data_IF_355639996224
#
_entry.id   IF_355639996224
#
_cell.length_a   1.000
_cell.length_b   1.000
_cell.length_c   1.000
_cell.angle_alpha   90.00
_cell.angle_beta   90.00
_cell.angle_gamma   90.00
#
_symmetry.space_group_name_H-M   'P 1'
#
loop_
_entity.id
_entity.type
_entity.pdbx_description
1 polymer ?
#
# COMPACT_ATOMS: atom_id res chain seq x y z
N UNK A 1 -27.36 16.12 52.17
CA UNK A 1 -28.12 16.62 50.77
C UNK A 1 -26.84 17.01 49.83
N UNK A 2 -25.97 17.66 50.64
CA UNK A 2 -24.70 18.31 49.83
C UNK A 2 -23.79 17.73 49.03
N UNK A 3 -23.48 16.89 49.31
CA UNK A 3 -22.70 15.78 49.29
C UNK A 3 -22.54 14.80 47.88
N UNK A 4 -23.85 14.44 48.16
CA UNK A 4 -24.38 13.88 46.32
C UNK A 4 -23.98 15.16 45.32
N UNK A 5 -24.52 16.63 45.17
CA UNK A 5 -24.97 16.62 44.09
C UNK A 5 -23.01 17.40 43.63
N UNK A 6 -21.82 17.03 44.64
CA UNK A 6 -20.69 17.24 43.93
C UNK A 6 -19.89 16.44 43.24
N UNK A 7 -20.64 15.24 43.52
CA UNK A 7 -20.10 13.94 43.11
C UNK A 7 -20.58 13.82 41.77
N UNK A 8 -21.86 14.14 41.38
CA UNK A 8 -22.32 13.95 39.80
C UNK A 8 -21.68 15.18 38.61
N UNK A 9 -21.87 16.16 39.40
CA UNK A 9 -20.60 16.99 38.80
C UNK A 9 -19.40 16.80 38.17
N UNK A 10 -18.85 15.75 38.95
CA UNK A 10 -17.49 15.35 38.30
C UNK A 10 -17.61 14.44 38.00
N UNK A 11 -18.48 13.82 37.01
CA UNK A 11 -18.73 12.62 36.58
C UNK A 11 -19.25 12.99 35.16
N UNK A 12 -19.93 13.86 34.99
CA UNK A 12 -20.36 14.74 33.44
C UNK A 12 -19.29 15.65 33.21
N UNK A 13 -18.19 15.99 34.01
CA UNK A 13 -16.66 16.76 33.04
C UNK A 13 -15.52 15.33 32.55
N UNK A 14 -15.85 14.20 33.10
CA UNK A 14 -14.56 13.42 32.35
C UNK A 14 -15.59 12.40 31.15
N UNK A 15 -16.60 12.81 31.07
CA UNK A 15 -17.27 12.45 29.54
C UNK A 15 -17.04 13.15 28.52
N UNK A 16 -16.58 14.57 28.65
CA UNK A 16 -16.21 15.38 27.48
C UNK A 16 -14.86 15.30 26.50
N UNK A 17 -14.27 14.39 26.63
CA UNK A 17 -12.53 13.98 26.33
C UNK A 17 -12.47 13.41 25.50
N UNK A 18 -13.42 12.77 24.68
CA UNK A 18 -12.85 11.43 23.98
C UNK A 18 -13.58 12.21 22.32
N UNK A 19 -12.98 13.52 21.77
CA UNK A 19 -13.24 13.49 20.68
C UNK A 19 -12.05 13.33 19.89
N UNK A 20 -12.15 11.92 19.21
CA UNK A 20 -11.05 11.66 18.44
C UNK A 20 -11.04 12.96 17.14
N UNK A 21 -10.46 13.92 17.27
CA UNK A 21 -10.20 14.25 15.64
C UNK A 21 -9.89 13.12 14.78
N UNK A 22 -10.69 12.65 13.95
CA UNK A 22 -10.48 12.15 13.20
C UNK A 22 -10.50 13.78 11.70
N UNK A 23 -9.13 13.51 11.64
CA UNK A 23 -8.91 14.34 10.43
C UNK A 23 -9.56 14.11 9.03
N UNK A 24 -10.24 15.66 9.06
CA UNK A 24 -10.96 15.36 7.87
C UNK A 24 -10.49 15.89 6.52
N UNK A 25 -10.66 14.66 5.68
CA UNK A 25 -9.69 14.81 4.42
C UNK A 25 -10.15 15.77 3.77
N UNK A 26 -9.00 16.74 3.25
CA UNK A 26 -9.36 17.64 2.21
C UNK A 26 -8.59 17.76 0.80
N UNK A 27 -9.25 18.76 -0.12
CA UNK A 27 -8.77 18.66 -1.31
C UNK A 27 -6.88 18.51 -1.56
N UNK A 28 -6.32 19.40 -0.53
CA UNK A 28 -5.02 19.33 -0.49
C UNK A 28 -4.36 17.91 -0.16
N UNK A 29 -5.28 16.84 0.58
CA UNK A 29 -4.47 15.57 0.71
C UNK A 29 -4.33 14.47 -0.81
N UNK A 30 -4.87 14.61 -1.79
CA UNK A 30 -5.23 14.38 -2.93
C UNK A 30 -4.58 15.22 -3.66
N UNK A 31 -4.01 14.61 -5.24
CA UNK A 31 -4.06 15.39 -6.91
C UNK A 31 -5.70 14.52 -7.58
N UNK A 32 -5.95 15.31 -8.51
CA UNK A 32 -6.41 14.75 -9.31
C UNK A 32 -5.84 14.75 -10.89
N UNK A 33 -5.87 13.24 -11.47
CA UNK A 33 -5.41 13.02 -12.35
C UNK A 33 -6.23 13.77 -13.98
N UNK A 34 -5.69 14.32 -14.94
CA UNK A 34 -6.08 14.80 -16.19
C UNK A 34 -5.36 14.23 -17.04
N UNK A 35 -5.41 13.68 -18.28
CA UNK A 35 -7.13 12.97 -17.96
C UNK A 35 -6.88 11.72 -17.02
N UNK A 36 -8.04 11.19 -16.79
CA UNK A 36 -8.04 9.98 -15.80
C UNK A 36 -7.72 8.91 -16.70
N UNK A 37 -6.90 7.98 -16.03
CA UNK A 37 -6.33 6.52 -16.58
C UNK A 37 -6.93 5.46 -16.82
N UNK A 38 -6.90 4.49 -17.49
CA UNK A 38 -7.92 3.47 -17.69
C UNK A 38 -7.91 2.60 -16.15
N UNK A 39 -8.69 1.73 -16.21
CA UNK A 39 -8.98 1.33 -14.73
C UNK A 39 -9.41 -0.40 -15.35
N UNK A 40 -8.80 -1.34 -14.11
CA UNK A 40 -8.56 -2.39 -14.78
C UNK A 40 -9.79 -3.72 -13.52
N UNK A 41 -10.58 -2.53 -12.82
CA UNK A 41 -11.01 -3.39 -11.70
C UNK A 41 -12.37 -3.83 -11.90
N UNK A 42 -12.64 -3.76 -13.19
CA UNK A 42 -14.16 -3.87 -13.39
C UNK A 42 -15.41 -3.23 -12.74
N UNK A 43 -16.15 -3.86 -12.06
CA UNK A 43 -17.57 -3.14 -10.93
C UNK A 43 -16.42 -2.67 -9.95
N UNK A 44 -15.35 -3.72 -9.68
CA UNK A 44 -14.80 -2.43 -8.10
C UNK A 44 -14.11 -1.72 -8.31
N UNK A 45 -13.89 -0.99 -7.29
CA UNK A 45 -12.96 0.26 -7.32
C UNK A 45 -11.73 -0.42 -7.49
N UNK A 46 -10.96 0.38 -8.43
CA UNK A 46 -9.46 -0.29 -8.40
C UNK A 46 -8.85 0.73 -7.77
N UNK A 47 -7.75 0.59 -6.83
CA UNK A 47 -6.81 1.09 -5.91
C UNK A 47 -5.04 0.18 -6.44
N UNK A 48 -4.54 1.18 -6.79
CA UNK A 48 -3.23 1.05 -7.14
C UNK A 48 -2.67 1.24 -5.73
N UNK A 49 -1.42 0.14 -5.84
CA UNK A 49 -0.16 0.45 -4.46
C UNK A 49 1.01 0.35 -5.05
N UNK A 50 1.63 1.72 -5.16
CA UNK A 50 2.91 2.22 -5.59
C UNK A 50 4.15 1.85 -4.03
N UNK A 51 4.79 0.97 -4.43
CA UNK A 51 5.39 0.52 -3.47
C UNK A 51 7.09 0.31 -3.72
N UNK A 52 7.80 -0.17 -2.69
CA UNK A 52 8.81 -0.47 -2.75
C UNK A 52 9.17 -1.06 -1.08
N UNK A 53 10.03 -2.56 -1.38
CA UNK A 53 10.16 -3.41 -0.42
C UNK A 53 11.19 -2.83 0.70
N UNK A 54 12.29 -1.77 0.49
CA UNK A 54 13.03 -1.06 0.84
C UNK A 54 12.94 0.12 1.04
N UNK A 55 11.27 0.37 1.08
CA UNK A 55 11.15 1.70 1.21
C UNK A 55 10.78 1.73 3.18
N UNK A 56 11.13 1.92 4.43
CA UNK A 56 10.82 2.08 5.59
C UNK A 56 9.58 2.46 5.70
N UNK A 57 8.93 3.69 5.10
CA UNK A 57 7.59 4.38 5.18
C UNK A 57 6.36 3.53 4.31
N UNK A 58 7.17 2.35 3.46
CA UNK A 58 5.77 1.39 2.70
C UNK A 58 5.93 0.79 3.73
N UNK A 59 7.16 -0.09 4.67
CA UNK A 59 7.18 -1.26 5.36
C UNK A 59 5.81 -0.74 6.64
N UNK A 60 6.24 0.64 6.93
CA UNK A 60 5.40 1.38 7.95
C UNK A 60 3.69 1.62 7.53
N UNK A 61 3.67 1.57 6.68
CA UNK A 61 1.99 1.63 5.97
C UNK A 61 1.46 0.32 5.79
N UNK A 62 2.01 -0.99 6.08
CA UNK A 62 1.34 -2.09 5.58
C UNK A 62 0.35 -2.75 6.84
N UNK A 63 0.83 -2.42 8.00
CA UNK A 63 -0.45 -2.25 9.35
C UNK A 63 -1.43 -1.58 8.76
N UNK A 64 -1.56 -0.50 8.42
CA UNK A 64 -2.73 0.20 8.11
C UNK A 64 -3.57 -0.01 6.79
N UNK A 65 -3.10 -0.61 5.67
CA UNK A 65 -3.21 -0.96 4.61
C UNK A 65 -3.87 -2.46 4.86
N UNK A 66 -3.37 -3.41 5.65
CA UNK A 66 -4.18 -4.44 5.88
C UNK A 66 -5.57 -4.28 6.88
N UNK A 67 -5.18 -3.09 7.85
CA UNK A 67 -6.60 -3.42 8.14
C UNK A 67 -7.37 -2.71 7.71
N UNK A 68 -7.00 -1.54 6.54
CA UNK A 68 -8.36 -0.68 5.59
C UNK A 68 -8.81 -1.76 4.47
N UNK A 69 -7.99 -3.05 4.15
CA UNK A 69 -7.96 -3.95 3.01
C UNK A 69 -9.59 -4.76 3.62
N UNK A 70 -9.24 -5.15 4.78
CA UNK A 70 -10.25 -6.10 5.82
C UNK A 70 -11.43 -5.17 5.79
N UNK A 71 -11.29 -3.60 6.17
CA UNK A 71 -12.99 -3.13 6.14
C UNK A 71 -13.76 -2.71 4.49
N UNK A 72 -12.58 -2.71 3.51
CA UNK A 72 -12.80 -2.23 2.14
C UNK A 72 -13.79 -3.33 1.50
N UNK A 73 -13.30 -4.77 1.95
CA UNK A 73 -13.47 -5.81 1.62
C UNK A 73 -14.06 -5.81 0.20
N UNK A 74 -14.79 -7.06 -0.52
CA UNK A 74 -14.86 -7.00 -1.89
C UNK A 74 -14.87 -5.91 -2.71
N UNK A 75 -15.15 -4.77 -2.62
CA UNK A 75 -15.67 -3.16 -3.34
C UNK A 75 -14.74 -2.73 -4.03
N UNK A 76 -13.15 -3.28 -3.39
CA UNK A 76 -11.59 -2.48 -3.88
C UNK A 76 -11.23 -3.56 -4.81
N UNK A 77 -10.86 -3.79 -5.92
CA UNK A 77 -9.56 -4.27 -6.65
C UNK A 77 -8.18 -3.60 -6.26
N UNK A 78 -7.61 -4.04 -5.43
CA UNK A 78 -6.21 -3.52 -5.00
C UNK A 78 -5.14 -3.96 -5.92
N UNK A 79 -4.35 -3.61 -6.46
CA UNK A 79 -3.28 -3.70 -7.42
C UNK A 79 -1.83 -3.04 -7.28
N UNK A 80 -1.30 -3.88 -6.68
CA UNK A 80 0.29 -3.59 -6.14
C UNK A 80 0.90 -3.61 -7.59
N UNK A 81 2.18 -2.65 -7.86
CA UNK A 81 2.90 -1.57 -8.32
C UNK A 81 4.29 -1.74 -7.79
N UNK A 82 5.28 -2.92 -7.76
CA UNK A 82 6.60 -2.47 -7.24
C UNK A 82 7.42 -1.22 -7.98
N UNK A 83 7.73 -0.72 -7.39
CA UNK A 83 8.49 0.58 -7.45
C UNK A 83 10.09 0.59 -8.19
N UNK A 84 10.83 0.73 -9.43
CA UNK A 84 11.68 -0.08 -9.99
C UNK A 84 12.48 1.06 -9.91
N UNK A 85 12.93 2.15 -9.57
CA UNK A 85 13.55 3.51 -9.73
C UNK A 85 15.30 3.42 -9.59
N UNK A 86 15.95 2.22 -8.82
CA UNK A 86 17.19 1.95 -8.62
C UNK A 86 17.40 0.21 -9.08
N UNK A 87 18.58 0.24 -9.17
CA UNK A 87 19.17 -1.24 -9.22
C UNK A 87 18.25 -1.77 -8.09
N UNK A 88 19.06 -1.53 -7.31
CA UNK A 88 18.45 -2.73 -5.44
C UNK A 88 16.49 -2.50 -5.71
N UNK A 89 15.93 -1.87 -5.96
CA UNK A 89 14.50 -1.56 -6.11
C UNK A 89 13.98 -2.45 -6.95
N UNK A 90 14.60 -2.25 -8.19
CA UNK A 90 14.55 -3.27 -9.54
C UNK A 90 14.29 -4.88 -9.03
N UNK A 91 15.74 -5.09 -8.31
CA UNK A 91 16.19 -6.56 -7.58
C UNK A 91 14.35 -6.96 -6.55
N UNK A 92 13.49 -6.07 -6.16
CA UNK A 92 12.78 -6.37 -5.42
C UNK A 92 11.62 -6.18 -5.90
N UNK A 93 11.88 -5.47 -7.05
CA UNK A 93 10.39 -5.40 -8.34
C UNK A 93 10.44 -7.04 -8.84
N UNK A 94 11.63 -7.45 -9.18
CA UNK A 94 11.61 -8.93 -9.92
C UNK A 94 11.31 -9.86 -8.31
N UNK A 95 11.72 -10.04 -7.51
CA UNK A 95 11.22 -10.63 -6.34
C UNK A 95 9.37 -10.64 -6.10
N UNK A 96 9.02 -9.17 -5.85
CA UNK A 96 7.51 -9.25 -6.10
C UNK A 96 6.49 -10.16 -7.35
N UNK A 97 7.65 -9.84 -8.50
CA UNK A 97 6.47 -10.61 -9.68
C UNK A 97 6.52 -12.20 -9.69
N UNK A 98 8.15 -12.19 -9.03
CA UNK A 98 8.12 -14.00 -9.24
C UNK A 98 7.72 -14.45 -8.26
N UNK A 99 7.29 -14.07 -6.87
CA UNK A 99 6.40 -14.86 -5.64
C UNK A 99 4.96 -14.51 -6.10
N UNK A 100 4.69 -13.44 -7.17
CA UNK A 100 3.50 -13.08 -7.52
C UNK A 100 3.06 -14.60 -8.71
N UNK A 101 4.48 -14.93 -9.36
CA UNK A 101 4.15 -16.17 -10.52
C UNK A 101 3.96 -17.67 -9.66
N UNK A 102 4.62 -17.02 -8.69
CA UNK A 102 4.45 -19.09 -7.81
C UNK A 102 3.09 -18.49 -6.81
N UNK A 103 2.57 -17.54 -6.82
CA UNK A 103 1.30 -17.56 -5.47
C UNK A 103 1.97 -17.72 -4.43
N UNK A 104 2.74 -16.74 -4.23
CA UNK A 104 3.21 -16.47 -2.66
C UNK A 104 3.41 -15.22 -2.30
N UNK A 105 2.82 -14.34 -2.84
CA UNK A 105 2.57 -12.55 -2.13
C UNK A 105 2.24 -12.80 -1.14
N UNK A 106 0.46 -13.44 -0.77
CA UNK A 106 -0.17 -13.33 0.44
C UNK A 106 0.30 -14.05 1.42
N UNK A 107 1.27 -14.59 0.90
CA UNK A 107 2.24 -15.59 2.34
C UNK A 107 3.62 -14.93 2.63
N UNK A 108 4.25 -14.27 1.66
CA UNK A 108 5.44 -13.82 1.69
C UNK A 108 5.57 -12.00 1.83
N UNK A 109 4.62 -11.40 1.21
CA UNK A 109 4.62 -10.08 1.20
C UNK A 109 4.98 -9.51 2.54
N UNK A 110 4.21 -9.83 3.78
CA UNK A 110 4.47 -9.21 5.04
C UNK A 110 5.99 -9.52 5.47
N UNK A 111 5.90 -10.82 5.63
CA UNK A 111 7.31 -11.52 6.19
C UNK A 111 8.97 -10.83 5.60
N UNK A 112 8.96 -10.57 3.62
CA UNK A 112 9.63 -9.96 3.26
C UNK A 112 9.76 -8.46 3.88
N UNK A 113 8.84 -7.64 3.83
CA UNK A 113 9.22 -6.42 4.69
C UNK A 113 9.73 -6.53 5.82
N UNK A 114 9.20 -7.44 6.68
CA UNK A 114 9.54 -7.37 8.42
C UNK A 114 11.12 -8.24 8.05
N UNK A 115 11.49 -8.96 7.82
CA UNK A 115 12.81 -9.45 7.59
C UNK A 115 13.67 -8.72 7.39
N UNK A 116 13.18 -7.70 5.94
CA UNK A 116 14.39 -6.42 5.35
C UNK A 116 14.72 -5.60 6.19
N UNK A 117 13.62 -5.09 7.49
CA UNK A 117 13.68 -4.20 7.92
C UNK A 117 13.68 -4.17 9.20
N UNK A 118 12.96 -5.37 9.28
CA UNK A 118 13.52 -5.34 11.40
C UNK A 118 14.38 -6.36 11.60
N UNK A 119 14.86 -7.36 11.02
CA UNK A 119 15.87 -8.15 11.30
C UNK A 119 17.34 -7.77 10.33
N UNK A 120 16.88 -7.10 9.46
CA UNK A 120 18.21 -6.19 8.95
C UNK A 120 18.77 -6.73 8.02
N UNK A 121 18.32 -8.05 7.44
CA UNK A 121 18.23 -8.63 6.00
C UNK A 121 18.70 -8.18 4.90
N UNK A 122 19.84 -8.03 4.11
CA UNK A 122 19.87 -7.43 2.77
C UNK A 122 19.34 -8.23 1.75
N UNK A 123 17.82 -8.32 2.04
CA UNK A 123 17.13 -9.07 0.60
C UNK A 123 17.15 -8.12 -0.55
N UNK A 124 17.97 -7.00 -0.78
CA UNK A 124 17.72 -6.77 -2.29
C UNK A 124 18.91 -7.27 -2.94
N UNK A 125 19.57 -8.46 -2.55
CA UNK A 125 20.53 -9.06 -3.56
C UNK A 125 20.41 -10.53 -3.65
N UNK A 126 20.27 -10.67 -5.11
CA UNK A 126 19.26 -11.80 -5.88
C UNK A 126 19.59 -12.99 -4.53
N UNK A 127 21.02 -13.42 -4.69
CA UNK A 127 21.90 -14.28 -3.49
C UNK A 127 20.97 -14.50 -2.64
N UNK A 128 20.83 -13.21 -1.59
CA UNK A 128 20.26 -13.35 -0.43
C UNK A 128 18.49 -13.85 -0.02
N UNK A 129 17.78 -12.97 -1.42
CA UNK A 129 16.94 -13.21 -1.72
C UNK A 129 15.82 -15.16 -2.06
N UNK A 130 16.94 -15.39 -3.07
CA UNK A 130 17.34 -16.91 -3.52
C UNK A 130 17.23 -18.02 -2.08
N UNK A 131 18.06 -17.38 -1.23
CA UNK A 131 18.22 -18.52 0.25
C UNK A 131 16.85 -18.26 0.96
N UNK A 132 16.58 -16.88 1.16
CA UNK A 132 15.36 -16.30 2.24
C UNK A 132 14.39 -17.35 1.41
N UNK A 133 13.92 -17.02 -0.38
CA UNK A 133 12.49 -18.09 -0.26
C UNK A 133 12.91 -19.21 -0.07
N UNK A 134 14.37 -19.92 -0.40
CA UNK A 134 14.21 -21.45 0.12
C UNK A 134 14.06 -21.84 2.03
N UNK A 135 14.37 -20.85 2.62
CA UNK A 135 14.39 -20.55 4.13
C UNK A 135 12.80 -20.65 4.78
N UNK A 136 11.81 -19.84 3.45
CA UNK A 136 10.29 -20.03 3.81
C UNK A 136 10.02 -21.28 2.98
N UNK A 137 10.22 -22.35 2.34
CA UNK A 137 9.85 -23.32 1.84
C UNK A 137 9.15 -22.85 0.79
N UNK A 138 9.70 -22.05 -0.18
CA UNK A 138 9.52 -22.21 -1.77
C UNK A 138 11.11 -22.58 -2.44
N UNK A 139 10.53 -23.46 -3.52
CA UNK A 139 11.27 -23.77 -4.29
C UNK A 139 12.22 -22.81 -4.64
N UNK A 140 13.54 -22.73 -4.23
CA UNK A 140 14.88 -21.72 -4.54
C UNK A 140 14.86 -21.95 -6.07
N UNK A 141 15.24 -22.80 -7.26
CA UNK A 141 14.99 -22.86 -8.32
C UNK A 141 14.28 -23.17 -9.14
N UNK A 142 13.11 -22.95 -8.91
CA UNK A 142 12.40 -22.58 -9.70
C UNK A 142 11.95 -21.25 -9.40
N UNK A 143 12.15 -20.45 -8.59
CA UNK A 143 12.37 -18.88 -8.08
C UNK A 143 13.43 -18.71 -8.85
N UNK A 144 14.79 -18.54 -8.82
CA UNK A 144 15.48 -18.38 -9.70
C UNK A 144 15.62 -18.20 -11.33
N UNK A 145 15.04 -19.35 -11.72
CA UNK A 145 14.32 -19.92 -13.44
C UNK A 145 13.26 -18.89 -13.69
N UNK A 146 12.04 -18.14 -12.80
CA UNK A 146 11.43 -17.47 -13.30
C UNK A 146 11.90 -16.00 -12.72
N UNK A 147 12.66 -15.99 -12.03
CA UNK A 147 13.60 -14.34 -11.79
C UNK A 147 13.94 -14.35 -12.67
N UNK A 148 14.63 -15.24 -13.66
CA UNK A 148 15.64 -14.72 -14.97
C UNK A 148 14.90 -14.49 -15.98
N UNK A 149 13.27 -15.14 -16.31
CA UNK A 149 12.32 -15.05 -17.24
C UNK A 149 12.32 -13.73 -17.60
N UNK A 150 11.97 -13.66 -19.10
CA UNK A 150 12.06 -12.79 -20.30
C UNK A 150 10.15 -12.05 -19.49
N UNK A 151 9.39 -12.36 -19.06
CA UNK A 151 8.15 -12.00 -18.44
C UNK A 151 8.48 -11.59 -17.63
N UNK A 152 9.39 -11.57 -16.18
CA UNK A 152 9.21 -10.77 -15.53
C UNK A 152 10.09 -9.71 -15.96
N UNK A 153 10.93 -9.97 -16.48
CA UNK A 153 11.55 -8.99 -17.23
C UNK A 153 10.91 -7.52 -17.79
N UNK A 154 9.78 -8.13 -18.53
CA UNK A 154 8.97 -7.32 -19.48
C UNK A 154 7.36 -6.94 -18.08
N UNK A 155 7.09 -7.63 -16.99
CA UNK A 155 6.45 -7.01 -15.95
C UNK A 155 7.04 -5.93 -14.86
N UNK A 156 8.78 -5.52 -14.98
CA UNK A 156 9.52 -4.89 -14.46
C UNK A 156 9.25 -3.66 -15.07
N UNK A 157 9.37 -3.97 -17.14
CA UNK A 157 9.53 -2.68 -17.58
C UNK A 157 8.50 -1.86 -17.75
N UNK A 158 6.94 -2.53 -17.06
CA UNK A 158 5.77 -2.19 -17.68
C UNK A 158 5.37 -1.40 -16.58
N UNK A 159 6.13 -2.13 -15.09
CA UNK A 159 6.25 -1.30 -13.77
C UNK A 159 6.44 0.16 -13.85
N UNK A 160 7.87 0.01 -14.63
CA UNK A 160 8.24 1.31 -14.61
C UNK A 160 7.51 2.73 -15.63
N UNK A 161 7.32 1.89 -16.70
CA UNK A 161 6.44 2.84 -17.59
C UNK A 161 5.39 3.16 -16.69
N UNK A 162 4.52 2.40 -15.87
CA UNK A 162 3.37 2.82 -15.08
C UNK A 162 3.71 3.89 -14.00
N UNK A 163 4.82 3.91 -13.23
CA UNK A 163 5.66 5.04 -12.42
C UNK A 163 5.36 6.12 -13.25
N UNK A 164 5.75 6.08 -14.57
CA UNK A 164 5.54 7.68 -15.58
C UNK A 164 4.22 8.17 -15.76
N UNK A 165 3.95 7.07 -16.00
CA UNK A 165 2.33 7.50 -17.01
C UNK A 165 1.72 7.78 -15.14
N UNK A 166 1.97 8.00 -14.27
CA UNK A 166 1.02 8.39 -13.39
C UNK A 166 1.88 9.11 -12.50
N UNK A 167 2.69 9.94 -12.90
CA UNK A 167 3.77 10.93 -12.03
C UNK A 167 4.08 10.87 -10.86
N UNK A 168 3.94 8.63 -10.77
CA UNK A 168 4.61 8.75 -9.32
C UNK A 168 6.09 9.10 -9.20
N UNK A 169 6.37 9.79 -8.01
CA UNK A 169 7.73 10.54 -7.48
C UNK A 169 8.27 9.95 -6.26
N UNK A 170 7.50 9.30 -6.04
CA UNK A 170 7.76 8.26 -4.45
C UNK A 170 6.64 7.31 -3.67
N UNK A 171 7.22 6.80 -2.93
CA UNK A 171 6.50 5.44 -2.69
C UNK A 171 6.28 5.88 -0.73
N UNK A 172 5.56 5.33 -0.38
CA UNK A 172 3.71 4.60 -0.82
C UNK A 172 3.50 6.00 -1.71
N UNK A 173 2.70 5.70 -2.61
CA UNK A 173 1.86 6.58 -3.21
C UNK A 173 0.53 5.17 -3.93
N UNK A 174 -0.66 5.75 -3.37
CA UNK A 174 -2.14 5.09 -3.83
C UNK A 174 -2.61 5.99 -5.39
N UNK A 175 -3.03 5.35 -6.32
CA UNK A 175 -3.95 5.80 -6.91
C UNK A 175 -5.72 5.09 -7.04
N UNK A 176 -6.68 5.84 -6.88
CA UNK A 176 -7.86 5.39 -6.69
C UNK A 176 -8.74 5.70 -8.18
N UNK A 177 -9.51 4.70 -8.41
CA UNK A 177 -10.20 4.30 -9.83
C UNK A 177 -9.17 5.53 -10.92
N UNK A 178 -8.08 5.42 -11.42
CA UNK A 178 -7.35 6.33 -12.26
C UNK A 178 -7.16 7.34 -12.43
N UNK A 179 -7.80 8.02 -11.02
CA UNK A 179 -8.20 9.49 -11.01
C UNK A 179 -7.47 10.36 -10.29
N UNK A 180 -7.27 9.55 -8.91
CA UNK A 180 -7.15 10.40 -7.58
C UNK A 180 -5.94 9.49 -6.95
N UNK A 181 -5.12 10.80 -6.97
CA UNK A 181 -3.52 10.07 -6.13
C UNK A 181 -2.96 10.93 -5.28
N UNK A 182 -2.75 9.95 -4.12
CA UNK A 182 -2.09 10.36 -3.09
C UNK A 182 -1.05 9.51 -2.12
N UNK A 183 -0.17 10.19 -1.49
CA UNK A 183 1.16 9.60 -0.72
C UNK A 183 1.11 10.19 0.24
N UNK A 184 1.71 9.22 1.41
CA UNK A 184 2.03 9.63 2.26
C UNK A 184 2.93 10.73 2.74
N UNK A 185 3.53 11.34 1.58
CA UNK A 185 4.30 13.23 1.67
C UNK A 185 3.14 14.05 1.71
N UNK A 186 2.27 13.76 0.55
CA UNK A 186 0.90 14.67 0.00
C UNK A 186 -0.11 14.46 1.13
N UNK A 187 -0.72 13.27 2.09
CA UNK A 187 -1.75 13.44 3.17
C UNK A 187 -0.99 13.83 4.46
N UNK A 188 0.32 13.78 4.50
CA UNK A 188 0.52 14.49 5.81
C UNK A 188 1.43 13.60 6.49
N UNK A 189 0.82 12.02 6.74
CA UNK A 189 1.18 11.11 7.79
C UNK A 189 0.57 9.86 6.65
N UNK A 190 1.36 8.64 7.24
CA UNK A 190 0.77 7.02 6.81
C UNK A 190 -0.83 6.97 7.18
N UNK A 191 -0.95 6.94 8.37
CA UNK A 191 -2.72 7.02 8.68
C UNK A 191 -3.39 8.09 7.97
N UNK A 192 -3.08 8.85 7.72
CA UNK A 192 -4.39 10.28 7.25
C UNK A 192 -4.04 9.98 5.38
N UNK A 193 -2.92 9.46 4.60
CA UNK A 193 -2.94 8.71 3.41
C UNK A 193 -3.95 7.82 3.55
N UNK A 194 -3.70 6.39 4.17
CA UNK A 194 -4.96 5.46 4.20
C UNK A 194 -6.00 6.04 4.27
N UNK A 195 -7.08 7.09 5.36
CA UNK A 195 -8.26 7.74 5.16
C UNK A 195 -8.37 8.36 4.07
N UNK A 196 -7.55 9.20 3.62
CA UNK A 196 -7.67 9.53 2.28
C UNK A 196 -7.84 8.94 1.20
N UNK A 197 -7.23 7.47 1.09
CA UNK A 197 -8.06 6.68 0.25
C UNK A 197 -8.76 5.89 0.26
N UNK A 198 -9.57 5.66 1.28
CA UNK A 198 -10.43 5.47 1.87
C UNK A 198 -11.87 6.12 1.35
N UNK A 199 -11.68 7.45 1.77
CA UNK A 199 -12.44 8.48 1.60
C UNK A 199 -12.65 9.03 -0.32
N UNK A 200 -11.50 8.27 -0.99
CA UNK A 200 -11.53 8.53 -2.22
C UNK A 200 -12.14 7.10 -3.49
N UNK A 201 -12.18 6.13 -2.11
CA UNK A 201 -12.99 4.79 -3.04
C UNK A 201 -14.02 5.40 -2.63
N UNK A 202 -14.81 5.66 -1.51
CA UNK A 202 -15.98 5.85 -1.64
C UNK A 202 -16.45 7.08 -2.45
N UNK A 203 -15.69 8.54 -2.85
CA UNK A 203 -16.25 9.08 -3.38
C UNK A 203 -16.50 8.48 -5.19
N UNK A 204 -15.28 7.84 -5.62
CA UNK A 204 -15.31 7.31 -6.54
C UNK A 204 -16.51 6.39 -6.92
N UNK A 205 -16.78 5.44 -5.79
CA UNK A 205 -18.10 4.96 -5.85
C UNK A 205 -19.30 5.32 -6.57
N UNK A 206 -19.28 6.51 -5.74
CA UNK A 206 -20.38 7.87 -5.80
C UNK A 206 -20.24 8.17 -6.93
N UNK A 207 -19.36 8.54 -7.90
CA UNK A 207 -19.38 8.86 -9.31
C UNK A 207 -19.58 7.77 -10.48
N UNK A 208 -19.26 6.52 -10.02
CA UNK A 208 -19.39 5.52 -10.82
C UNK A 208 -21.55 5.24 -10.75
N UNK A 209 -21.82 5.64 -9.78
CA UNK A 209 -23.21 5.58 -9.65
C UNK A 209 -24.31 6.31 -10.81
N UNK A 210 -23.50 7.66 -11.12
CA UNK A 210 -24.39 8.84 -11.76
C UNK A 210 -24.26 8.34 -13.16
#
# INVERSE_FOLDING_TARGET
MRSAAKILLGILLAAACLVSYAQTVSPKDFQVLEPARPVAGGERIEVLEFFYYGCPVCYEAQPYIGRWLQKAGPAVALRRIPAAFTESSESFARTFYTLSAMNQVERLHWPLYDNHHFDGKELNEEKNIVAWVGENGVDAKRFSEIWHSAQIAEQVASAKRALDAYGVKGVPTFVVDGKYLTSARIAGSVPHMVETVQFLVERAAAERKK
#
